data_IF_706337260677
#
_entry.id   IF_706337260677
#
_cell.length_a   1.000
_cell.length_b   1.000
_cell.length_c   1.000
_cell.angle_alpha   90.00
_cell.angle_beta   90.00
_cell.angle_gamma   90.00
#
_symmetry.space_group_name_H-M   'P 1'
#
loop_
_entity.id
_entity.type
_entity.pdbx_description
1 polymer ?
#
# COMPACT_ATOMS: atom_id res chain seq x y z
N UNK A 1 10.80 9.69 -12.67
CA UNK A 1 9.79 10.25 -13.07
C UNK A 1 8.75 9.29 -12.98
N UNK A 2 7.34 9.74 -12.53
CA UNK A 2 5.99 9.08 -13.66
C UNK A 2 5.75 9.50 -14.73
N UNK A 3 5.29 8.34 -15.58
CA UNK A 3 4.74 8.46 -16.84
C UNK A 3 3.41 8.45 -16.61
N UNK A 4 3.01 8.78 -18.08
CA UNK A 4 1.60 8.66 -18.36
C UNK A 4 1.03 7.03 -18.17
N UNK A 5 2.33 6.23 -18.86
CA UNK A 5 1.41 4.65 -18.68
C UNK A 5 0.76 4.28 -17.73
N UNK A 6 0.14 3.21 -17.98
CA UNK A 6 -0.68 2.42 -17.23
C UNK A 6 -1.06 1.00 -17.56
N UNK A 7 -0.92 0.37 -16.57
CA UNK A 7 -1.08 -1.50 -16.32
C UNK A 7 -2.22 -1.78 -16.28
N UNK A 8 -2.63 -3.07 -16.38
CA UNK A 8 -3.52 -4.01 -15.95
C UNK A 8 -3.15 -5.50 -15.90
N UNK A 9 -3.47 -6.13 -14.81
CA UNK A 9 -3.31 -7.21 -14.88
C UNK A 9 -1.40 -7.62 -15.28
N UNK A 10 -0.45 -7.14 -14.79
CA UNK A 10 0.97 -7.10 -15.49
C UNK A 10 1.09 -6.50 -16.99
N UNK A 11 -0.11 -6.13 -17.27
CA UNK A 11 0.29 -6.06 -19.12
C UNK A 11 0.33 -4.01 -18.88
N UNK A 12 1.29 -3.80 -19.58
CA UNK A 12 1.67 -2.40 -20.37
C UNK A 12 0.37 -1.92 -21.40
N UNK A 13 -0.67 -1.09 -21.00
CA UNK A 13 -1.74 -0.72 -21.99
C UNK A 13 -1.13 0.04 -23.62
N UNK A 14 -1.03 0.39 -24.94
CA UNK A 14 -0.98 0.75 -25.40
C UNK A 14 -0.61 2.28 -25.56
N UNK A 15 -2.09 2.74 -24.83
CA UNK A 15 -2.43 3.93 -24.69
C UNK A 15 -2.23 4.49 -23.05
N UNK A 16 -1.24 5.57 -22.88
CA UNK A 16 -1.13 6.17 -21.63
C UNK A 16 -2.24 7.15 -21.34
N UNK A 17 -2.54 6.90 -20.28
CA UNK A 17 -3.83 8.23 -19.56
C UNK A 17 -3.09 9.69 -19.31
N UNK A 18 -3.84 10.36 -20.35
CA UNK A 18 -2.75 11.96 -20.24
C UNK A 18 -2.87 12.52 -19.17
N UNK A 19 -1.73 13.12 -18.43
CA UNK A 19 -1.73 13.48 -17.30
C UNK A 19 -1.73 12.16 -15.87
N UNK A 20 -1.52 11.40 -15.94
CA UNK A 20 -1.69 10.35 -14.66
C UNK A 20 -0.24 10.24 -14.34
N UNK A 21 0.71 10.52 -15.17
CA UNK A 21 2.18 10.18 -14.39
C UNK A 21 2.31 11.52 -13.54
N UNK A 22 1.63 13.28 -13.78
CA UNK A 22 1.40 14.14 -12.87
C UNK A 22 0.73 14.15 -11.67
N UNK A 23 -0.46 13.78 -12.27
CA UNK A 23 -1.40 13.33 -10.92
C UNK A 23 -0.61 12.55 -10.09
N UNK A 24 -0.55 11.44 -10.60
CA UNK A 24 0.09 9.94 -9.43
C UNK A 24 1.59 11.01 -8.47
N UNK A 25 2.62 11.66 -9.25
CA UNK A 25 3.80 12.34 -8.64
C UNK A 25 3.32 13.14 -7.74
N UNK A 26 2.58 13.94 -7.83
CA UNK A 26 2.12 15.36 -7.08
C UNK A 26 1.21 14.56 -6.09
N UNK A 27 0.59 13.57 -5.95
CA UNK A 27 -0.29 13.07 -4.88
C UNK A 27 0.84 12.49 -3.97
N UNK A 28 1.58 11.86 -4.30
CA UNK A 28 3.37 10.79 -3.69
C UNK A 28 3.46 11.54 -2.75
N UNK A 29 4.24 13.40 -3.98
CA UNK A 29 5.09 14.20 -3.61
C UNK A 29 4.15 14.57 -2.42
N UNK A 30 3.00 15.19 -2.03
CA UNK A 30 2.52 15.67 -1.10
C UNK A 30 2.39 15.07 0.31
N UNK A 31 1.83 13.59 0.07
CA UNK A 31 1.35 12.64 1.30
C UNK A 31 3.22 12.14 1.94
N UNK A 32 4.10 12.32 1.05
CA UNK A 32 5.91 12.20 1.55
C UNK A 32 5.65 12.75 2.34
N UNK A 33 5.41 14.04 2.15
CA UNK A 33 5.76 15.60 3.04
C UNK A 33 4.51 15.66 4.50
N UNK A 34 3.67 15.47 3.99
CA UNK A 34 2.53 15.20 4.95
C UNK A 34 2.72 14.18 6.07
N UNK A 35 3.61 13.07 6.19
CA UNK A 35 4.35 11.76 6.40
C UNK A 35 5.55 11.97 7.43
N UNK A 36 6.25 12.99 7.01
CA UNK A 36 7.82 13.36 7.04
C UNK A 36 7.96 13.45 8.84
N UNK A 37 7.16 13.49 9.65
CA UNK A 37 6.86 13.57 11.20
C UNK A 37 7.12 12.28 11.59
N UNK A 38 6.49 11.04 10.74
CA UNK A 38 6.42 9.94 10.89
C UNK A 38 7.68 9.53 10.64
N UNK A 39 8.05 9.09 9.50
CA UNK A 39 9.26 8.34 8.96
C UNK A 39 10.25 9.61 7.96
N UNK A 40 11.69 9.36 8.11
CA UNK A 40 12.35 10.09 7.20
C UNK A 40 11.52 9.44 5.55
N UNK A 41 12.00 10.06 4.54
CA UNK A 41 11.36 9.28 3.18
C UNK A 41 12.41 9.99 2.17
N UNK A 42 12.48 9.20 0.68
CA UNK A 42 13.32 9.76 -0.24
C UNK A 42 13.38 10.84 -0.71
N UNK A 43 12.23 11.73 -0.46
CA UNK A 43 11.81 12.81 -1.11
C UNK A 43 12.85 13.68 -0.79
N UNK A 44 13.88 14.66 -1.96
CA UNK A 44 14.29 16.03 -1.24
C UNK A 44 13.64 17.06 -2.42
N UNK A 45 13.51 16.94 -3.53
CA UNK A 45 12.38 18.07 -4.27
C UNK A 45 11.55 17.53 -5.43
N UNK A 46 10.82 18.18 -6.06
CA UNK A 46 9.78 18.06 -6.99
C UNK A 46 9.77 19.26 -7.88
N UNK A 47 11.20 19.23 -8.88
CA UNK A 47 11.50 19.92 -10.04
C UNK A 47 10.51 20.13 -11.55
N UNK A 48 9.14 19.21 -11.26
CA UNK A 48 8.85 18.79 -12.48
C UNK A 48 6.86 18.13 -12.12
N UNK A 49 5.98 18.54 -12.40
CA UNK A 49 4.92 17.83 -12.33
C UNK A 49 5.04 16.31 -12.05
N UNK A 50 5.56 15.89 -12.58
CA UNK A 50 6.21 14.41 -13.58
C UNK A 50 7.32 13.49 -12.64
N UNK A 51 8.36 14.71 -11.79
CA UNK A 51 9.45 14.17 -11.23
C UNK A 51 9.41 14.50 -10.11
N UNK A 52 9.83 13.90 -8.93
CA UNK A 52 10.47 13.80 -7.81
C UNK A 52 11.64 13.67 -7.55
N UNK A 53 12.59 14.08 -6.96
CA UNK A 53 14.15 13.69 -6.74
C UNK A 53 14.10 13.41 -5.16
N UNK A 54 15.39 12.25 -4.95
CA UNK A 54 15.75 11.97 -3.79
C UNK A 54 16.91 11.50 -3.79
N UNK A 55 16.86 10.80 -2.32
CA UNK A 55 18.13 9.90 -2.28
C UNK A 55 17.98 8.46 -2.43
N UNK A 56 18.77 7.59 -2.79
CA UNK A 56 18.93 6.06 -3.08
C UNK A 56 18.86 5.50 -1.80
N UNK A 57 18.11 4.48 -1.69
CA UNK A 57 18.12 3.80 -0.32
C UNK A 57 18.49 2.29 -0.87
N UNK A 58 19.16 1.28 -0.16
CA UNK A 58 18.79 -0.36 -0.32
C UNK A 58 17.05 -0.77 -0.43
N UNK A 59 16.47 -0.85 -0.97
CA UNK A 59 15.35 -1.82 -1.03
C UNK A 59 15.40 -3.13 0.08
N UNK A 60 14.37 -3.42 1.18
CA UNK A 60 13.77 -4.22 1.81
C UNK A 60 13.55 -5.49 0.37
N UNK A 61 13.66 -6.44 0.72
CA UNK A 61 13.05 -7.41 -0.21
C UNK A 61 11.61 -7.92 -0.09
N UNK A 62 10.89 -6.72 0.83
CA UNK A 62 9.42 -7.51 1.02
C UNK A 62 8.52 -5.90 0.74
N UNK A 63 7.39 -6.26 0.72
CA UNK A 63 6.86 -5.26 0.26
C UNK A 63 5.68 -4.82 1.46
N UNK A 64 5.67 -3.73 2.26
CA UNK A 64 4.71 -3.70 3.21
C UNK A 64 2.54 -3.29 2.96
N UNK A 65 2.15 -4.01 2.55
CA UNK A 65 0.70 -4.11 2.29
C UNK A 65 -0.18 -4.56 3.80
N UNK A 66 -0.55 -2.71 3.53
CA UNK A 66 -1.90 -2.65 4.69
C UNK A 66 -3.46 -2.96 4.09
N UNK A 67 -3.56 -3.42 4.99
CA UNK A 67 -5.39 -3.43 5.05
C UNK A 67 -6.50 -3.43 5.78
N UNK A 68 -6.89 -2.29 5.54
CA UNK A 68 -8.37 -1.97 6.55
C UNK A 68 -9.39 -2.36 5.94
N UNK A 69 -9.66 -3.43 4.92
CA UNK A 69 -10.74 -4.02 4.75
C UNK A 69 -10.76 -5.00 3.87
N UNK A 70 -12.20 -5.76 3.72
CA UNK A 70 -11.43 -7.14 3.17
C UNK A 70 -12.24 -7.13 1.46
N UNK A 71 -10.93 -6.61 1.16
CA UNK A 71 -10.97 -6.49 -0.48
C UNK A 71 -10.60 -7.40 -1.36
N UNK A 72 -10.43 -6.98 -2.75
CA UNK A 72 -9.45 -7.78 -3.64
C UNK A 72 -8.59 -9.03 -3.75
N UNK A 73 -7.55 -9.28 -3.19
CA UNK A 73 -7.08 -10.92 -3.15
C UNK A 73 -6.93 -11.30 -1.62
N UNK A 74 -7.84 -10.40 -0.87
CA UNK A 74 -7.96 -11.11 0.57
C UNK A 74 -9.25 -11.49 0.37
N UNK A 75 -9.94 -10.77 0.35
CA UNK A 75 -11.53 -11.61 -0.48
C UNK A 75 -11.42 -12.76 -1.07
N UNK A 76 -11.20 -12.48 -2.53
CA UNK A 76 -10.91 -14.03 -3.37
C UNK A 76 -10.54 -15.02 -2.00
N UNK A 77 -9.44 -14.74 -1.21
CA UNK A 77 -9.02 -16.12 -0.53
C UNK A 77 -9.89 -16.35 0.62
N UNK A 78 -10.24 -15.75 0.96
CA UNK A 78 -11.11 -15.19 2.54
C UNK A 78 -12.58 -16.34 1.93
N UNK A 79 -13.26 -15.80 0.57
CA UNK A 79 -14.33 -16.58 0.28
C UNK A 79 -14.06 -18.25 -0.83
N UNK A 80 -12.87 -18.45 -0.63
CA UNK A 80 -12.21 -19.75 -1.25
C UNK A 80 -12.09 -20.70 0.04
N UNK A 81 -12.74 -20.11 1.36
CA UNK A 81 -12.20 -20.99 2.64
C UNK A 81 -10.74 -20.89 3.40
N UNK A 82 -9.69 -19.64 2.90
CA UNK A 82 -8.87 -19.28 3.62
C UNK A 82 -9.29 -18.32 5.03
N UNK A 83 -8.55 -18.37 6.20
CA UNK A 83 -9.18 -17.97 7.21
C UNK A 83 -7.76 -17.59 7.94
N UNK A 84 -6.39 -17.80 6.90
CA UNK A 84 -5.62 -16.97 8.02
C UNK A 84 -4.63 -16.32 6.64
N UNK A 85 -4.20 -14.97 6.73
CA UNK A 85 -3.36 -14.54 5.64
C UNK A 85 -2.06 -13.82 6.32
N UNK A 86 -0.89 -14.34 5.69
CA UNK A 86 0.46 -14.06 6.27
C UNK A 86 0.28 -14.11 7.65
N UNK A 87 -0.04 -15.18 8.38
CA UNK A 87 0.23 -15.31 9.95
C UNK A 87 -1.04 -14.62 10.60
N UNK A 88 -2.38 -13.81 9.79
CA UNK A 88 -2.83 -13.05 10.82
C UNK A 88 -3.97 -13.50 10.28
N UNK A 89 -4.67 -14.27 11.68
CA UNK A 89 -5.93 -14.61 11.15
C UNK A 89 -7.55 -13.98 10.92
N UNK A 90 -8.52 -13.94 9.72
CA UNK A 90 -9.45 -13.58 9.79
C UNK A 90 -10.64 -13.71 10.49
N UNK A 91 -11.19 -12.81 10.95
CA UNK A 91 -12.40 -12.90 11.74
C UNK A 91 -13.97 -13.63 10.93
N UNK A 92 -14.63 -14.35 11.31
CA UNK A 92 -15.68 -15.01 10.73
C UNK A 92 -16.36 -14.34 10.45
N UNK A 93 -17.36 -14.85 9.33
CA UNK A 93 -18.65 -14.27 9.10
C UNK A 93 -18.57 -12.65 8.27
N UNK A 94 -16.76 -12.31 8.23
CA UNK A 94 -16.98 -11.44 7.29
C UNK A 94 -17.52 -11.32 5.73
N UNK A 95 -17.65 -10.09 5.56
CA UNK A 95 -18.38 -9.88 3.59
C UNK A 95 -17.45 -9.34 3.00
N UNK A 96 -17.56 -9.07 1.47
CA UNK A 96 -16.91 -8.33 0.64
C UNK A 96 -17.07 -6.67 1.17
N UNK A 97 -15.59 -6.06 0.78
CA UNK A 97 -15.38 -4.84 1.52
C UNK A 97 -16.16 -4.33 2.70
N UNK A 98 -15.87 -5.62 3.59
CA UNK A 98 -16.09 -5.41 4.90
C UNK A 98 -14.50 -4.46 5.87
N UNK A 99 -15.01 -4.11 6.50
CA UNK A 99 -13.77 -2.99 7.24
C UNK A 99 -13.45 -3.76 8.41
N UNK A 100 -12.16 -4.45 8.78
CA UNK A 100 -11.66 -4.94 9.61
C UNK A 100 -11.64 -4.38 11.01
N UNK A 101 -11.97 -4.94 12.34
CA UNK A 101 -11.84 -4.46 13.63
C UNK A 101 -10.72 -3.60 13.48
N UNK A 102 -9.30 -4.07 13.28
CA UNK A 102 -8.17 -3.71 13.00
C UNK A 102 -6.96 -3.47 11.94
N UNK A 103 -6.58 -2.78 11.10
CA UNK A 103 -5.88 -2.66 9.78
C UNK A 103 -4.85 -4.10 10.33
N UNK A 104 -4.78 -4.34 9.21
CA UNK A 104 -3.76 -5.81 9.46
C UNK A 104 -2.53 -5.74 7.98
N UNK A 105 -1.21 -5.98 8.37
CA UNK A 105 -0.56 -6.21 7.70
C UNK A 105 -0.43 -7.47 7.12
N UNK A 106 0.19 -7.49 5.81
CA UNK A 106 0.00 -8.91 4.63
C UNK A 106 0.67 -8.46 3.64
N UNK A 107 2.61 -8.43 4.15
CA UNK A 107 3.36 -8.87 3.20
C UNK A 107 3.52 -9.08 2.12
N UNK A 108 4.32 -9.20 0.83
CA UNK A 108 4.63 -9.90 -0.06
C UNK A 108 5.86 -10.02 -0.13
N UNK A 109 6.71 -11.02 -0.81
CA UNK A 109 7.99 -10.44 -0.99
C UNK A 109 8.32 -10.01 -2.97
N UNK A 110 9.20 -9.32 -2.70
CA UNK A 110 9.61 -9.05 -4.12
C UNK A 110 10.09 -9.51 -5.30
N UNK A 111 9.17 -9.88 -5.87
CA UNK A 111 9.70 -11.30 -7.19
C UNK A 111 10.71 -10.61 -8.11
N UNK A 112 11.22 -11.41 -8.55
CA UNK A 112 12.09 -10.83 -9.72
C UNK A 112 11.13 -10.76 -11.12
N UNK A 113 11.67 -9.84 -11.90
CA UNK A 113 11.39 -9.61 -13.38
C UNK A 113 9.87 -10.77 -14.14
N UNK A 114 8.87 -10.74 -13.93
CA UNK A 114 8.23 -11.64 -14.59
C UNK A 114 7.43 -12.98 -13.78
N UNK A 115 8.00 -12.58 -12.61
CA UNK A 115 7.33 -13.71 -11.23
C UNK A 115 6.26 -12.47 -10.82
N UNK A 116 5.26 -13.68 -9.90
CA UNK A 116 4.37 -12.64 -9.25
C UNK A 116 4.85 -12.87 -7.89
N UNK A 117 4.79 -11.43 -6.87
CA UNK A 117 4.80 -11.37 -5.34
C UNK A 117 4.07 -12.30 -4.86
N UNK A 118 4.44 -12.94 -3.34
CA UNK A 118 4.03 -13.75 -3.27
C UNK A 118 3.87 -13.40 -1.65
N UNK A 119 2.70 -13.65 -0.99
CA UNK A 119 2.51 -13.56 0.39
C UNK A 119 3.33 -14.10 1.26
N UNK A 120 3.81 -13.43 2.08
CA UNK A 120 4.58 -13.83 3.12
C UNK A 120 4.36 -13.63 4.56
N UNK A 121 4.21 -14.49 5.29
CA UNK A 121 4.21 -14.36 7.16
C UNK A 121 5.62 -13.43 7.63
N UNK A 122 4.93 -12.88 8.74
CA UNK A 122 6.44 -11.85 9.58
C UNK A 122 7.47 -12.94 10.02
N UNK A 123 6.65 -14.38 10.50
CA UNK A 123 7.50 -15.50 10.96
C UNK A 123 9.01 -15.95 9.64
N UNK A 124 8.18 -16.00 8.42
CA UNK A 124 8.68 -16.46 6.73
C UNK A 124 10.03 -15.24 6.64
N UNK A 125 9.92 -14.37 7.06
CA UNK A 125 10.68 -12.80 6.51
C UNK A 125 11.61 -12.93 7.81
N UNK A 126 11.26 -13.41 8.37
CA UNK A 126 12.22 -13.24 9.95
C UNK A 126 13.06 -14.49 9.68
N UNK A 127 12.48 -15.72 9.53
CA UNK A 127 13.78 -17.00 9.72
C UNK A 127 14.37 -16.98 7.95
N UNK A 128 13.62 -16.52 7.11
CA UNK A 128 14.20 -16.71 5.98
C UNK A 128 15.73 -15.16 5.85
N UNK A 129 15.69 -14.44 7.01
CA UNK A 129 16.52 -13.44 6.81
C UNK A 129 16.59 -12.23 5.82
N UNK A 130 15.20 -12.21 5.55
CA UNK A 130 15.08 -11.07 4.36
C UNK A 130 14.75 -9.61 5.14
N UNK A 131 15.12 -9.45 6.45
CA UNK A 131 14.44 -8.22 7.20
C UNK A 131 14.97 -8.83 8.50
N UNK A 132 15.59 -8.00 9.80
CA UNK A 132 15.84 -8.00 10.38
C UNK A 132 14.70 -8.14 11.49
N UNK A 133 15.07 -8.63 12.93
CA UNK A 133 13.51 -8.29 13.46
C UNK A 133 13.45 -6.93 14.26
N UNK A 134 14.29 -6.42 14.22
CA UNK A 134 14.60 -5.04 14.78
C UNK A 134 13.88 -3.75 13.36
N UNK A 135 14.60 -4.11 12.59
CA UNK A 135 13.68 -3.59 11.40
C UNK A 135 12.54 -3.84 11.07
N UNK A 136 12.37 -4.72 10.85
CA UNK A 136 10.37 -5.30 10.45
C UNK A 136 9.85 -5.20 11.62
N UNK A 137 10.17 -4.84 12.98
CA UNK A 137 9.43 -3.59 13.87
C UNK A 137 9.23 -2.49 13.61
N UNK A 138 10.17 -1.60 13.33
CA UNK A 138 9.93 -0.50 12.57
C UNK A 138 9.57 -0.61 11.69
N UNK A 139 9.16 -1.17 10.48
CA UNK A 139 8.32 -1.16 9.02
C UNK A 139 7.01 -1.59 9.44
N UNK A 140 6.80 -2.13 10.65
CA UNK A 140 5.74 -2.89 10.70
C UNK A 140 4.74 -1.00 11.37
N UNK A 141 5.65 -0.59 12.30
CA UNK A 141 5.47 0.73 12.97
C UNK A 141 4.70 1.70 12.19
N UNK A 142 5.98 2.01 11.17
CA UNK A 142 5.69 2.62 10.03
C UNK A 142 4.33 2.85 9.33
N UNK A 143 4.33 1.44 8.87
CA UNK A 143 3.34 0.83 7.80
C UNK A 143 1.86 1.14 8.57
N UNK A 144 1.94 1.02 9.75
CA UNK A 144 0.61 0.84 10.75
C UNK A 144 0.09 2.80 11.14
N UNK A 145 1.41 3.60 11.35
CA UNK A 145 1.57 5.26 11.72
C UNK A 145 0.98 5.62 10.38
N UNK A 146 1.76 5.19 9.18
CA UNK A 146 1.73 6.03 7.42
C UNK A 146 0.01 5.80 7.14
N UNK A 147 -0.37 4.40 7.63
CA UNK A 147 -2.09 4.17 7.08
C UNK A 147 -2.58 5.17 8.26
N UNK A 148 -2.71 4.85 9.25
CA UNK A 148 -3.46 5.87 9.96
C UNK A 148 -3.67 7.55 9.46
N UNK A 149 -2.22 7.88 8.95
CA UNK A 149 -2.04 9.22 8.35
C UNK A 149 -3.22 9.54 7.44
N UNK A 150 -2.69 8.34 6.43
CA UNK A 150 -3.35 8.23 5.02
C UNK A 150 -4.83 8.01 4.92
N UNK A 151 -5.39 7.49 6.01
CA UNK A 151 -7.10 7.00 6.15
C UNK A 151 -7.78 8.41 6.83
N UNK A 152 -7.01 9.23 7.45
CA UNK A 152 -7.21 10.56 8.21
C UNK A 152 -7.19 11.70 7.31
N UNK A 153 -6.51 11.42 6.05
CA UNK A 153 -6.08 12.54 4.87
C UNK A 153 -7.00 12.28 4.06
N UNK A 154 -7.68 11.10 3.82
CA UNK A 154 -8.76 10.38 2.87
C UNK A 154 -10.04 10.99 3.33
N UNK A 155 -10.22 10.65 4.60
CA UNK A 155 -11.90 10.63 5.31
C UNK A 155 -11.98 12.43 4.98
N UNK A 156 -11.18 13.15 5.52
CA UNK A 156 -11.76 14.76 5.16
C UNK A 156 -11.64 15.14 3.75
N UNK A 157 -11.64 14.45 2.92
CA UNK A 157 -11.93 14.20 1.59
C UNK A 157 -13.07 13.46 0.48
N UNK A 158 -13.64 12.91 1.94
CA UNK A 158 -14.83 12.06 0.94
C UNK A 158 -14.41 11.08 0.82
N UNK A 159 -13.30 10.51 0.87
CA UNK A 159 -12.58 8.73 0.20
C UNK A 159 -12.54 7.75 1.36
N UNK A 160 -12.55 6.83 1.39
CA UNK A 160 -12.00 5.86 2.48
C UNK A 160 -11.01 5.14 1.72
N UNK A 161 -9.25 5.10 2.44
CA UNK A 161 -8.23 4.03 2.23
C UNK A 161 -8.45 2.97 2.63
N UNK A 162 -8.80 2.14 1.40
CA UNK A 162 -9.23 0.89 1.88
C UNK A 162 -8.20 -0.30 2.27
N UNK A 163 -6.79 -0.05 1.09
CA UNK A 163 -5.48 -0.86 1.62
C UNK A 163 -4.22 -0.36 1.01
N UNK A 164 -3.62 -0.25 1.32
CA UNK A 164 -1.89 0.44 0.42
C UNK A 164 -1.11 -0.55 0.64
N UNK A 165 0.28 -0.30 -0.23
CA UNK A 165 1.20 -0.89 -0.47
C UNK A 165 2.57 0.18 0.35
N UNK A 166 3.25 -0.13 0.91
CA UNK A 166 4.72 0.71 0.95
C UNK A 166 6.06 -0.55 0.89
N UNK A 167 6.50 0.92 0.53
CA UNK A 167 8.17 -0.01 0.37
C UNK A 167 9.22 0.85 1.29
N UNK A 168 10.34 0.37 1.68
CA UNK A 168 10.92 0.80 2.59
C UNK A 168 12.44 0.19 1.81
N UNK A 169 13.71 1.27 2.52
CA UNK A 169 14.91 0.80 1.76
C UNK A 169 15.75 1.80 3.16
N UNK A 170 17.02 0.78 3.12
CA UNK A 170 18.26 1.25 4.21
C UNK A 170 18.98 2.40 3.71
N UNK A 171 19.10 3.44 4.62
CA UNK A 171 20.64 4.30 3.93
C UNK A 171 21.14 5.08 5.17
N UNK A 172 22.29 4.76 5.34
CA UNK A 172 23.12 5.39 6.19
C UNK A 172 22.31 5.16 7.80
N UNK A 173 21.99 3.82 8.34
CA UNK A 173 21.88 2.82 9.30
C UNK A 173 20.27 3.40 9.87
N UNK A 174 19.26 3.76 8.79
CA UNK A 174 17.92 4.40 8.92
C UNK A 174 17.49 3.90 7.81
N UNK A 175 16.01 3.79 8.38
CA UNK A 175 15.16 2.77 7.56
C UNK A 175 14.07 4.63 6.72
N UNK A 176 14.19 4.29 5.40
CA UNK A 176 13.37 5.32 4.60
C UNK A 176 12.21 4.85 4.38
N UNK A 177 10.87 5.44 4.30
CA UNK A 177 9.66 5.54 3.16
C UNK A 177 10.41 5.57 1.69
N UNK A 178 10.60 4.78 0.76
CA UNK A 178 10.48 4.75 -0.56
C UNK A 178 9.75 4.82 -1.81
N UNK A 179 9.87 5.03 -2.57
CA UNK A 179 8.73 4.64 -4.07
C UNK A 179 7.12 5.61 -3.95
N UNK A 180 6.37 5.34 -4.56
CA UNK A 180 5.05 6.27 -4.10
C UNK A 180 4.39 5.76 -3.14
N UNK A 181 3.81 6.86 -2.45
CA UNK A 181 2.45 6.42 -1.64
C UNK A 181 1.10 7.02 -1.66
N UNK A 182 0.14 6.49 -1.01
CA UNK A 182 -1.30 6.75 -1.55
C UNK A 182 -1.98 6.99 -2.79
N UNK A 183 -0.89 6.73 -3.64
CA UNK A 183 -2.09 6.89 -4.46
C UNK A 183 -2.77 6.05 -5.45
N UNK A 184 -3.91 6.51 -6.66
CA UNK A 184 -4.59 5.07 -7.08
C UNK A 184 -3.95 3.88 -7.73
N UNK A 185 -2.32 4.33 -8.01
CA UNK A 185 -1.78 2.68 -8.62
C UNK A 185 -1.59 2.09 -6.87
N UNK A 186 -0.85 2.56 -6.26
CA UNK A 186 -0.74 2.08 -5.36
C UNK A 186 -1.39 1.59 -4.32
N UNK A 187 -2.35 2.08 -3.59
CA UNK A 187 -3.64 1.79 -3.13
C UNK A 187 -4.89 1.75 -3.70
N UNK A 188 -6.34 1.28 -2.50
CA UNK A 188 -7.68 1.46 -3.04
C UNK A 188 -8.14 2.47 -2.30
N UNK A 189 -8.99 3.10 -3.23
CA UNK A 189 -10.09 4.51 -2.44
C UNK A 189 -11.38 3.63 -2.83
N UNK A 190 -11.92 3.72 -1.89
CA UNK A 190 -14.02 4.14 -2.22
C UNK A 190 -14.51 5.35 -1.28
N UNK A 191 -15.69 5.47 -2.36
CA UNK A 191 -16.20 7.05 -1.62
C UNK A 191 -16.93 6.99 -1.10
N UNK A 192 -16.66 7.73 0.35
CA UNK A 192 -17.07 7.40 1.49
C UNK A 192 -18.78 7.61 1.46
N UNK A 193 -19.25 8.69 0.87
CA UNK A 193 -20.91 8.69 0.08
C UNK A 193 -21.32 7.12 -0.73
N UNK A 194 -22.46 7.00 0.22
CA UNK A 194 -22.91 5.63 0.07
C UNK A 194 -22.05 4.52 0.26
N UNK A 195 -20.92 4.26 0.92
CA UNK A 195 -20.71 2.88 0.94
C UNK A 195 -21.48 2.07 1.92
N UNK A 196 -21.93 2.71 2.71
CA UNK A 196 -22.86 1.89 4.41
C UNK A 196 -24.11 1.00 3.47
N UNK A 197 -24.58 1.93 2.57
CA UNK A 197 -25.67 1.68 1.83
C UNK A 197 -25.40 0.29 1.16
N UNK A 198 -24.38 0.69 0.09
CA UNK A 198 -23.83 -0.64 -0.78
C UNK A 198 -23.34 -1.65 -0.34
N UNK A 199 -22.80 -1.84 1.16
CA UNK A 199 -22.22 -2.66 1.35
C UNK A 199 -23.04 -3.12 2.16
N UNK A 200 -24.18 -2.63 3.12
CA UNK A 200 -25.64 -3.31 3.24
C UNK A 200 -26.99 -4.22 2.28
N UNK A 201 -26.26 -3.54 0.97
CA UNK A 201 -27.27 -4.25 0.22
C UNK A 201 -26.70 -5.40 -0.60
N UNK A 202 -25.22 -5.47 -0.30
CA UNK A 202 -24.54 -6.21 -0.88
C UNK A 202 -23.89 -5.82 -2.99
N UNK A 203 -24.11 -4.28 -3.02
CA UNK A 203 -23.69 -3.68 -4.48
C UNK A 203 -22.17 -3.75 -4.40
N UNK A 204 -21.98 -3.68 -5.59
CA UNK A 204 -20.02 -2.93 -5.51
C UNK A 204 -19.90 -1.56 -5.03
N UNK A 205 -18.90 -1.38 -4.41
CA UNK A 205 -18.23 -0.45 -4.22
C UNK A 205 -17.83 0.77 -5.39
N UNK A 206 -17.53 1.67 -5.00
CA UNK A 206 -17.01 2.85 -5.84
C UNK A 206 -16.22 3.49 -5.13
#
# INVERSE_FOLDING_TARGET
VATDRISAFDVILPEGIPYKGQMLNQIAAKFLDATADICPNWKLATPDPMVTVGVQCKGFPVEMIVRGYLCGSAWRAYKSGVREICGVKLPDGMRENQRFPEPIITPTTKAEIGEHDQDISKEEILAKGLVSKEDYETLEKYTMALFKRGSEIAEKRGLILVDTKYEFGHRDGKIYLIDEIHTPDSSRYFYSEGYKERFEKGEPQK
#
